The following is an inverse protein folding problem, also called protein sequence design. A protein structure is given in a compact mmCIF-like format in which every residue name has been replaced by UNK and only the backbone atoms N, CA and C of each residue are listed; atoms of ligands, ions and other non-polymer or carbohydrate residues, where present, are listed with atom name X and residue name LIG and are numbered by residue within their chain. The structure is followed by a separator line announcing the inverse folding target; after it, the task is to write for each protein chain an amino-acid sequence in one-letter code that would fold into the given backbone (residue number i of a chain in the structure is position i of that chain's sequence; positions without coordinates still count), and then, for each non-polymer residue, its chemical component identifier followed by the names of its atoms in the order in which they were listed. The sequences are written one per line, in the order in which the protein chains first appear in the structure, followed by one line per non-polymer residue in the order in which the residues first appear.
data_IF_159504151933
#
_entry.id   IF_159504151933
#
_cell.length_a   1.000
_cell.length_b   1.000
_cell.length_c   1.000
_cell.angle_alpha   90.00
_cell.angle_beta   90.00
_cell.angle_gamma   90.00
#
_symmetry.space_group_name_H-M   'P 1'
#
loop_
_entity.id
_entity.type
_entity.pdbx_description
1 polymer ?
#
# COMPACT_ATOMS: atom_id res chain seq x y z
N UNK A 1 -6.08 8.12 -11.16
CA UNK A 1 -5.27 6.61 -10.88
C UNK A 1 -5.56 6.25 -12.54
N UNK A 2 -6.39 6.07 -13.71
CA UNK A 2 -5.84 5.52 -14.93
C UNK A 2 -5.06 7.19 -15.68
N UNK A 3 -5.05 8.31 -15.30
CA UNK A 3 -4.04 9.22 -15.80
C UNK A 3 -2.55 8.74 -15.04
N UNK A 4 -2.45 8.55 -14.12
CA UNK A 4 -0.72 7.79 -13.44
C UNK A 4 -0.50 6.69 -14.24
N UNK A 5 -1.63 5.97 -14.06
CA UNK A 5 -1.34 4.49 -14.74
C UNK A 5 -0.75 5.25 -16.32
N UNK A 6 -1.71 5.76 -17.38
CA UNK A 6 -0.45 6.15 -18.52
C UNK A 6 0.37 6.81 -18.52
N UNK A 7 0.81 7.79 -17.23
CA UNK A 7 1.41 8.35 -17.49
C UNK A 7 2.88 8.04 -17.10
N UNK A 8 2.71 6.94 -15.99
CA UNK A 8 3.94 5.61 -15.84
C UNK A 8 4.36 4.79 -16.79
N UNK A 9 3.45 4.36 -17.70
CA UNK A 9 3.71 3.58 -19.14
C UNK A 9 4.33 4.57 -19.74
N UNK A 10 3.95 5.99 -20.12
CA UNK A 10 4.71 6.48 -20.84
C UNK A 10 6.15 7.03 -20.32
N UNK A 11 6.32 6.95 -19.04
CA UNK A 11 7.37 7.08 -19.04
C UNK A 11 8.46 6.23 -18.85
N UNK A 12 7.96 4.64 -18.58
CA UNK A 12 8.73 3.63 -18.79
C UNK A 12 8.91 3.45 -20.35
N UNK A 13 8.35 3.85 -20.87
CA UNK A 13 8.32 3.50 -22.89
C UNK A 13 9.33 4.11 -23.48
N UNK A 14 9.55 5.76 -22.67
CA UNK A 14 10.60 6.63 -23.20
C UNK A 14 11.64 5.88 -22.60
N UNK A 15 12.16 5.72 -20.90
CA UNK A 15 13.06 5.00 -20.48
C UNK A 15 14.05 4.06 -21.23
N UNK A 16 12.59 3.44 -22.34
CA UNK A 16 13.18 1.82 -22.96
C UNK A 16 13.77 2.46 -24.38
N UNK A 17 13.11 3.29 -24.76
CA UNK A 17 13.57 4.08 -26.22
C UNK A 17 15.05 4.86 -26.24
N UNK A 18 14.98 5.28 -24.56
CA UNK A 18 16.71 5.76 -24.52
C UNK A 18 17.85 4.57 -24.69
N UNK A 19 16.94 3.07 -24.62
CA UNK A 19 18.41 2.38 -23.87
C UNK A 19 18.99 1.38 -25.60
N UNK A 20 17.98 1.95 -26.19
CA UNK A 20 18.53 0.96 -27.97
C UNK A 20 17.38 0.41 -28.06
N UNK A 21 17.63 -0.45 -29.12
CA UNK A 21 16.97 -1.46 -29.89
C UNK A 21 16.21 -2.39 -28.71
N UNK A 22 15.35 -2.62 -28.81
CA UNK A 22 14.55 -3.97 -27.77
C UNK A 22 13.63 -5.17 -28.11
N UNK A 23 13.46 -5.31 -29.23
CA UNK A 23 12.62 -5.75 -30.45
C UNK A 23 12.30 -6.91 -30.00
N UNK A 24 13.57 -7.43 -30.08
CA UNK A 24 13.88 -9.02 -29.53
C UNK A 24 13.46 -9.46 -28.14
N UNK A 25 13.92 -8.62 -27.13
CA UNK A 25 13.84 -8.69 -25.87
C UNK A 25 11.96 -8.61 -25.35
N UNK A 26 11.12 -8.03 -26.48
CA UNK A 26 9.78 -8.03 -26.09
C UNK A 26 9.69 -9.34 -26.36
N UNK A 27 10.03 -9.85 -27.75
CA UNK A 27 9.27 -11.04 -28.17
C UNK A 27 9.82 -12.41 -27.61
N UNK A 28 10.92 -12.11 -27.08
CA UNK A 28 11.63 -13.06 -25.52
C UNK A 28 10.49 -13.17 -24.60
N UNK A 29 10.34 -12.37 -24.45
CA UNK A 29 9.06 -12.01 -23.10
C UNK A 29 7.59 -12.49 -23.44
N UNK A 30 7.27 -12.12 -24.94
CA UNK A 30 5.74 -12.72 -24.94
C UNK A 30 5.98 -14.05 -25.39
N UNK A 31 6.96 -15.10 -25.80
CA UNK A 31 7.02 -16.00 -25.96
C UNK A 31 7.11 -17.47 -25.15
N UNK A 32 8.02 -16.60 -23.89
CA UNK A 32 8.40 -17.03 -22.43
C UNK A 32 6.57 -17.21 -21.93
N UNK A 33 6.06 -16.13 -22.35
CA UNK A 33 4.99 -16.15 -21.15
C UNK A 33 3.26 -17.18 -22.10
N UNK A 34 3.86 -16.79 -22.92
CA UNK A 34 3.28 -18.19 -23.74
C UNK A 34 3.26 -18.99 -23.47
N UNK A 35 4.57 -19.71 -23.68
CA UNK A 35 5.03 -20.67 -23.37
C UNK A 35 4.38 -20.98 -21.77
N UNK A 36 4.54 -20.16 -20.49
CA UNK A 36 3.73 -20.83 -19.19
C UNK A 36 2.51 -20.81 -19.07
N UNK A 37 1.83 -20.11 -19.81
CA UNK A 37 0.01 -20.41 -20.06
C UNK A 37 0.37 -21.27 -20.79
N UNK A 38 0.97 -22.17 -21.44
CA UNK A 38 0.87 -23.24 -22.32
C UNK A 38 1.10 -24.34 -21.17
N UNK A 39 2.05 -24.24 -20.31
CA UNK A 39 2.11 -25.52 -19.43
C UNK A 39 0.86 -25.01 -18.26
N UNK A 40 0.62 -24.41 -18.35
CA UNK A 40 -0.44 -24.17 -16.93
C UNK A 40 -2.01 -24.46 -17.61
N UNK A 41 -1.94 -24.24 -18.54
CA UNK A 41 -3.44 -24.88 -19.63
C UNK A 41 -2.93 -25.35 -20.95
N UNK A 42 -2.71 -26.38 -21.53
CA UNK A 42 -2.56 -26.99 -22.80
C UNK A 42 -3.29 -27.19 -23.40
N UNK A 43 -4.82 -26.27 -23.44
CA UNK A 43 -5.97 -26.96 -24.01
C UNK A 43 -6.15 -26.64 -25.64
N UNK A 44 -5.00 -25.34 -25.43
CA UNK A 44 -5.05 -24.83 -26.86
C UNK A 44 -3.73 -24.62 -28.07
N UNK A 45 -3.56 -26.02 -28.12
CA UNK A 45 -2.41 -26.02 -29.05
C UNK A 45 -2.40 -25.48 -30.15
N UNK A 46 -3.63 -24.88 -31.06
CA UNK A 46 -3.60 -24.01 -31.84
C UNK A 46 -3.12 -22.82 -32.09
N UNK A 47 -3.36 -22.44 -30.54
CA UNK A 47 -3.47 -20.80 -30.53
C UNK A 47 -1.81 -20.31 -30.04
N UNK A 48 -1.35 -21.82 -28.98
CA UNK A 48 0.32 -21.43 -28.64
C UNK A 48 0.76 -21.49 -30.40
N UNK A 49 0.75 -22.15 -31.23
CA UNK A 49 1.39 -22.68 -32.81
C UNK A 49 1.06 -20.94 -33.31
N UNK A 50 0.02 -20.16 -33.13
CA UNK A 50 0.03 -19.00 -33.85
C UNK A 50 1.02 -17.59 -33.31
N UNK A 51 0.71 -18.34 -31.90
CA UNK A 51 2.34 -17.50 -31.17
C UNK A 51 3.59 -17.26 -31.53
N UNK A 52 4.12 -18.61 -31.91
CA UNK A 52 5.08 -19.09 -32.04
C UNK A 52 5.49 -18.50 -33.73
N UNK A 53 4.26 -18.80 -34.69
CA UNK A 53 4.31 -18.30 -35.52
C UNK A 53 4.43 -16.66 -36.11
N UNK A 54 3.94 -15.88 -34.91
CA UNK A 54 4.31 -14.64 -34.92
C UNK A 54 5.55 -14.12 -35.08
N UNK A 55 6.37 -14.88 -34.69
CA UNK A 55 7.84 -14.92 -34.69
C UNK A 55 8.50 -15.72 -35.79
N UNK A 56 7.80 -15.62 -37.37
CA UNK A 56 7.55 -16.36 -38.02
C UNK A 56 9.39 -16.28 -38.78
N UNK A 57 9.72 -14.56 -38.25
CA UNK A 57 11.10 -14.01 -39.33
C UNK A 57 12.26 -15.39 -38.81
N UNK A 58 12.58 -15.70 -37.37
CA UNK A 58 13.57 -16.13 -37.19
C UNK A 58 13.39 -17.62 -37.22
N UNK A 59 12.49 -18.58 -37.28
CA UNK A 59 12.14 -19.54 -37.51
C UNK A 59 13.09 -19.79 -39.28
N UNK A 60 13.81 -21.21 -38.97
CA UNK A 60 14.69 -21.32 -40.25
C UNK A 60 13.63 -22.59 -40.89
N UNK A 61 14.48 -22.92 -42.01
CA UNK A 61 12.93 -23.55 -43.18
C UNK A 61 12.76 -25.06 -42.07
N UNK A 62 13.68 -25.73 -41.49
CA UNK A 62 13.12 -26.66 -40.56
C UNK A 62 12.18 -26.49 -39.56
N UNK A 63 12.40 -25.47 -38.70
CA UNK A 63 11.19 -25.48 -38.18
C UNK A 63 10.00 -24.70 -38.44
N UNK A 64 10.11 -23.88 -39.73
CA UNK A 64 8.88 -23.41 -40.38
C UNK A 64 7.92 -24.89 -40.75
N UNK A 65 8.64 -25.60 -41.61
CA UNK A 65 8.09 -27.23 -41.89
C UNK A 65 7.73 -27.73 -40.66
N UNK A 66 8.33 -28.01 -39.59
CA UNK A 66 7.62 -28.47 -38.15
C UNK A 66 6.66 -27.70 -37.92
N UNK A 67 6.60 -26.59 -37.83
CA UNK A 67 5.24 -25.71 -37.67
C UNK A 67 4.06 -25.85 -37.98
N UNK A 68 4.29 -25.93 -39.77
CA UNK A 68 3.13 -26.46 -40.70
C UNK A 68 2.65 -28.00 -40.43
N UNK A 69 3.81 -28.92 -39.91
CA UNK A 69 3.65 -30.23 -39.74
C UNK A 69 2.58 -30.36 -38.61
N UNK A 70 2.88 -29.58 -37.31
CA UNK A 70 2.28 -30.02 -35.98
C UNK A 70 0.80 -29.03 -36.27
N UNK A 71 0.64 -28.23 -37.12
CA UNK A 71 -1.08 -27.05 -37.60
C UNK A 71 -1.56 -28.21 -38.48
N UNK A 72 -0.94 -28.79 -39.21
CA UNK A 72 -2.01 -29.79 -40.35
C UNK A 72 -2.46 -31.09 -38.76
N UNK A 73 -1.94 -31.56 -37.86
CA UNK A 73 -2.42 -32.89 -37.26
C UNK A 73 -3.26 -31.76 -36.43
N UNK A 74 -3.19 -30.73 -35.79
CA UNK A 74 -4.57 -29.95 -35.08
C UNK A 74 -5.72 -30.05 -35.90
N UNK A 75 -5.42 -29.73 -37.04
CA UNK A 75 -7.24 -29.10 -37.79
C UNK A 75 -8.05 -30.84 -38.10
N UNK A 76 -7.25 -31.75 -37.65
CA UNK A 76 -7.49 -33.22 -37.94
C UNK A 76 -8.68 -33.82 -36.81
N UNK A 77 -8.80 -33.20 -35.83
CA UNK A 77 -9.36 -33.34 -34.41
C UNK A 77 -10.78 -34.03 -34.80
N UNK A 78 -11.65 -35.06 -34.72
CA UNK A 78 -12.98 -35.62 -35.34
C UNK A 78 -13.96 -35.14 -34.48
N UNK A 79 -14.99 -34.12 -35.53
CA UNK A 79 -16.48 -33.70 -34.69
C UNK A 79 -16.99 -34.75 -34.33
N UNK A 80 -17.45 -34.62 -32.60
CA UNK A 80 -18.03 -35.42 -32.15
C UNK A 80 -19.43 -36.01 -32.77
N UNK A 81 -20.05 -37.16 -32.51
CA UNK A 81 -21.36 -37.74 -33.42
C UNK A 81 -22.25 -36.37 -32.62
N UNK A 82 -23.09 -35.77 -33.59
CA UNK A 82 -24.25 -35.16 -33.37
C UNK A 82 -25.46 -36.18 -32.64
N UNK A 83 -25.03 -36.15 -30.83
CA UNK A 83 -26.23 -36.56 -29.59
C UNK A 83 -27.82 -35.60 -29.67
N UNK A 84 -28.06 -34.81 -30.92
CA UNK A 84 -28.91 -33.94 -30.14
C UNK A 84 -30.15 -35.31 -30.76
N UNK A 85 -30.65 -35.76 -31.63
CA UNK A 85 -31.30 -36.63 -31.95
C UNK A 85 -32.18 -37.40 -30.55
N UNK A 86 -30.65 -37.84 -30.15
CA UNK A 86 -30.97 -38.95 -28.65
C UNK A 86 -31.82 -38.06 -27.54
N UNK A 87 -30.99 -36.42 -27.22
CA UNK A 87 -31.60 -35.38 -26.71
C UNK A 87 -33.03 -35.19 -26.56
N UNK A 88 -33.52 -35.49 -27.58
CA UNK A 88 -34.69 -34.52 -28.29
C UNK A 88 -35.83 -35.33 -28.22
N UNK A 89 -35.91 -36.83 -27.51
CA UNK A 89 -36.64 -37.73 -26.89
C UNK A 89 -37.37 -36.94 -25.84
N UNK A 90 -38.75 -37.78 -25.64
CA UNK A 90 -39.76 -36.76 -24.66
C UNK A 90 -40.60 -38.06 -23.70
N UNK A 91 -39.51 -37.48 -22.88
CA UNK A 91 -39.89 -39.02 -21.01
C UNK A 91 -41.29 -38.62 -20.79
N UNK A 92 -41.88 -37.17 -20.81
CA UNK A 92 -42.23 -36.55 -20.04
C UNK A 92 -44.08 -36.19 -21.09
N UNK A 93 -45.15 -36.50 -19.75
CA UNK A 93 -46.44 -36.45 -20.86
C UNK A 93 -46.65 -35.21 -21.46
N UNK A 94 -46.38 -34.22 -21.35
CA UNK A 94 -46.28 -32.49 -22.03
C UNK A 94 -45.80 -32.55 -22.72
N UNK A 95 -44.35 -33.08 -22.85
CA UNK A 95 -43.57 -32.85 -23.55
C UNK A 95 -43.91 -34.19 -25.08
N UNK A 96 -44.04 -35.31 -24.96
CA UNK A 96 -45.02 -35.68 -25.44
C UNK A 96 -45.64 -35.39 -26.33
N UNK A 97 -46.98 -34.85 -25.67
CA UNK A 97 -48.08 -34.25 -26.74
C UNK A 97 -47.40 -33.09 -27.39
N UNK A 98 -46.79 -32.45 -27.36
CA UNK A 98 -46.18 -31.11 -28.18
C UNK A 98 -45.48 -31.98 -29.31
N UNK A 99 -44.34 -32.30 -29.54
CA UNK A 99 -43.58 -33.10 -30.38
C UNK A 99 -43.28 -34.47 -30.32
N UNK A 100 -43.53 -34.97 -29.56
CA UNK A 100 -42.75 -36.43 -28.85
C UNK A 100 -42.93 -37.40 -30.34
N UNK A 101 -43.94 -37.79 -30.63
CA UNK A 101 -44.14 -38.28 -32.23
C UNK A 101 -43.21 -37.99 -33.00
N UNK A 102 -42.82 -36.78 -33.63
CA UNK A 102 -42.29 -35.90 -34.68
C UNK A 102 -40.30 -36.75 -34.03
N UNK A 103 -40.42 -36.50 -32.88
CA UNK A 103 -39.02 -36.79 -32.45
C UNK A 103 -38.62 -37.85 -31.81
N UNK A 104 -39.37 -38.98 -32.19
CA UNK A 104 -39.14 -40.77 -32.36
C UNK A 104 -38.91 -40.71 -33.56
N UNK A 105 -39.66 -40.28 -34.74
CA UNK A 105 -39.44 -40.23 -35.86
C UNK A 105 -37.87 -39.71 -36.33
N UNK A 106 -37.48 -38.73 -36.07
CA UNK A 106 -36.23 -38.13 -35.67
C UNK A 106 -35.45 -39.05 -35.55
N UNK A 107 -35.64 -40.10 -34.41
CA UNK A 107 -34.78 -41.02 -34.50
C UNK A 107 -34.46 -42.12 -35.30
N UNK A 108 -35.50 -43.01 -35.69
CA UNK A 108 -35.76 -44.04 -36.21
C UNK A 108 -34.95 -43.53 -37.71
N UNK A 109 -35.34 -42.42 -38.25
CA UNK A 109 -34.23 -42.12 -39.39
C UNK A 109 -32.62 -41.54 -39.23
N UNK A 110 -32.77 -41.46 -37.88
CA UNK A 110 -31.36 -41.22 -37.64
C UNK A 110 -29.94 -42.58 -37.88
N UNK A 111 -28.41 -41.64 -37.52
CA UNK A 111 -27.24 -42.51 -37.59
C UNK A 111 -27.53 -43.28 -36.77
N UNK A 112 -28.53 -43.73 -35.53
CA UNK A 112 -28.54 -44.16 -34.51
C UNK A 112 -29.39 -45.42 -34.57
N UNK A 113 -30.26 -45.45 -35.90
CA UNK A 113 -30.92 -46.25 -36.25
C UNK A 113 -30.76 -47.50 -36.14
N UNK A 114 -29.28 -48.14 -36.40
CA UNK A 114 -29.18 -49.30 -36.38
C UNK A 114 -28.63 -49.75 -35.08
N UNK A 115 -28.29 -48.67 -33.93
CA UNK A 115 -28.55 -49.32 -32.38
C UNK A 115 -29.80 -49.58 -31.81
N UNK A 116 -30.98 -49.26 -33.10
CA UNK A 116 -31.88 -49.57 -32.08
C UNK A 116 -32.66 -51.55 -32.31
N UNK A 117 -33.33 -51.89 -31.05
CA UNK A 117 -33.92 -53.46 -31.35
C UNK A 117 -35.07 -53.40 -31.98
N UNK A 118 -35.78 -54.47 -32.30
CA UNK A 118 -36.85 -54.63 -32.53
C UNK A 118 -37.86 -53.75 -31.88
N UNK A 119 -37.77 -54.05 -30.42
CA UNK A 119 -39.08 -53.93 -29.31
C UNK A 119 -38.57 -52.14 -29.36
N UNK A 120 -37.62 -51.63 -29.27
CA UNK A 120 -37.34 -50.09 -29.61
C UNK A 120 -38.08 -49.58 -30.09
N UNK A 121 -38.00 -49.79 -31.98
CA UNK A 121 -38.57 -49.23 -32.95
C UNK A 121 -40.28 -49.87 -32.74
N UNK A 122 -40.45 -51.09 -32.54
CA UNK A 122 -42.46 -50.78 -31.81
C UNK A 122 -42.41 -49.89 -30.80
N UNK A 123 -41.47 -49.46 -29.91
CA UNK A 123 -42.11 -48.66 -28.54
C UNK A 123 -41.94 -47.02 -30.01
N UNK A 124 -41.03 -46.75 -30.61
CA UNK A 124 -41.14 -45.48 -31.20
C UNK A 124 -42.05 -45.12 -32.05
N UNK A 125 -42.08 -46.22 -33.09
CA UNK A 125 -43.96 -46.24 -34.12
C UNK A 125 -44.96 -45.98 -33.28
N UNK A 126 -45.07 -46.20 -31.84
CA UNK A 126 -45.91 -46.18 -31.19
C UNK A 126 -46.73 -44.87 -31.30
N UNK A 127 -48.42 -44.46 -30.59
CA UNK A 127 -48.75 -42.96 -31.19
C UNK A 127 -49.11 -42.72 -29.57
N UNK A 128 -49.18 -43.77 -28.80
CA UNK A 128 -48.97 -43.31 -26.90
C UNK A 128 -48.24 -44.75 -26.42
N UNK A 129 -46.65 -44.19 -26.46
CA UNK A 129 -45.81 -45.00 -26.10
C UNK A 129 -45.40 -45.19 -24.46
N UNK A 130 -45.11 -45.98 -23.90
CA UNK A 130 -44.75 -46.41 -22.67
C UNK A 130 -43.71 -45.63 -22.32
N UNK A 131 -43.69 -43.92 -21.42
CA UNK A 131 -42.50 -42.98 -21.80
C UNK A 131 -41.62 -43.42 -20.50
N UNK A 132 -41.68 -44.27 -19.57
CA UNK A 132 -40.60 -44.81 -18.94
C UNK A 132 -40.00 -45.45 -20.03
N UNK A 133 -40.35 -46.54 -20.85
CA UNK A 133 -39.78 -47.49 -21.61
C UNK A 133 -39.14 -46.41 -22.45
N UNK A 134 -39.12 -45.14 -22.89
CA UNK A 134 -38.91 -44.19 -24.11
C UNK A 134 -37.56 -43.83 -22.75
N UNK A 135 -37.94 -43.42 -21.58
CA UNK A 135 -36.35 -42.86 -20.87
C UNK A 135 -35.60 -43.82 -20.72
N UNK A 136 -35.61 -45.02 -20.87
CA UNK A 136 -34.85 -45.91 -20.29
C UNK A 136 -34.24 -46.15 -21.60
N UNK A 137 -35.00 -45.81 -22.85
CA UNK A 137 -34.23 -46.44 -24.39
C UNK A 137 -33.12 -44.92 -24.22
N UNK A 138 -33.74 -43.76 -24.12
CA UNK A 138 -33.08 -42.48 -24.21
C UNK A 138 -31.60 -42.68 -23.47
N UNK A 139 -32.03 -42.84 -22.22
CA UNK A 139 -30.40 -43.54 -21.36
C UNK A 139 -29.62 -44.28 -21.83
N UNK A 140 -30.06 -45.71 -23.04
CA UNK A 140 -29.12 -46.53 -22.78
C UNK A 140 -28.22 -46.32 -24.11
N UNK A 141 -29.36 -45.67 -25.26
CA UNK A 141 -28.51 -44.74 -26.12
C UNK A 141 -27.20 -43.19 -25.84
N UNK A 142 -27.87 -42.67 -24.89
CA UNK A 142 -26.52 -42.38 -24.52
C UNK A 142 -25.81 -42.60 -23.80
N UNK A 143 -25.66 -43.83 -22.70
CA UNK A 143 -24.62 -44.60 -22.44
C UNK A 143 -24.05 -45.22 -23.34
N UNK A 144 -24.06 -45.91 -24.77
CA UNK A 144 -23.48 -46.57 -25.84
C UNK A 144 -23.07 -45.07 -26.49
N UNK A 145 -23.35 -44.07 -26.93
CA UNK A 145 -22.51 -43.00 -28.03
C UNK A 145 -22.39 -41.83 -27.41
N UNK A 146 -22.91 -41.59 -26.01
CA UNK A 146 -22.34 -40.46 -25.42
C UNK A 146 -20.55 -40.38 -25.61
N UNK A 147 -19.60 -39.24 -25.44
CA UNK A 147 -18.42 -39.76 -25.33
C UNK A 147 -17.96 -39.86 -23.94
N UNK A 148 -17.55 -41.43 -23.76
CA UNK A 148 -16.61 -41.60 -22.44
C UNK A 148 -16.23 -40.14 -22.24
N UNK A 149 -16.41 -39.71 -20.31
CA UNK A 149 -15.62 -39.03 -19.86
C UNK A 149 -14.74 -38.92 -19.35
N UNK A 150 -13.63 -39.05 -20.46
CA UNK A 150 -12.20 -38.50 -20.48
C UNK A 150 -11.70 -36.76 -19.67
N UNK A 151 -11.08 -37.74 -18.28
CA UNK A 151 -10.27 -36.84 -17.36
C UNK A 151 -8.79 -37.05 -17.66
N UNK A 152 -8.65 -36.85 -19.28
CA UNK A 152 -7.52 -36.75 -19.19
C UNK A 152 -6.72 -35.32 -18.80
N UNK A 153 -6.13 -35.09 -17.60
CA UNK A 153 -4.87 -34.28 -17.84
C UNK A 153 -4.05 -33.88 -19.27
N UNK A 154 -4.71 -32.78 -19.79
CA UNK A 154 -4.00 -32.62 -20.99
C UNK A 154 -2.37 -32.51 -20.74
N UNK A 155 -1.65 -32.95 -21.11
CA UNK A 155 -0.28 -32.62 -20.90
C UNK A 155 0.52 -31.87 -21.99
N UNK A 156 1.04 -30.89 -21.90
CA UNK A 156 2.03 -29.93 -22.77
C UNK A 156 2.60 -31.49 -23.78
N UNK A 157 2.30 -30.91 -25.33
CA UNK A 157 3.45 -31.75 -26.09
C UNK A 157 4.25 -31.43 -26.46
N UNK A 158 5.79 -32.06 -26.48
CA UNK A 158 6.85 -31.96 -26.46
C UNK A 158 7.71 -31.68 -27.57
N UNK A 159 6.45 -31.53 -28.61
CA UNK A 159 7.22 -31.66 -29.92
C UNK A 159 6.91 -29.79 -30.29
N UNK A 160 5.88 -29.18 -29.42
CA UNK A 160 5.64 -27.94 -29.84
C UNK A 160 6.52 -27.12 -28.58
N UNK A 161 6.40 -27.49 -27.72
CA UNK A 161 7.49 -27.02 -26.22
C UNK A 161 8.61 -27.14 -27.06
N UNK A 162 9.30 -28.00 -27.80
CA UNK A 162 10.78 -27.83 -28.43
C UNK A 162 10.93 -27.15 -29.18
N UNK A 163 9.72 -26.50 -30.36
CA UNK A 163 9.73 -25.82 -31.05
C UNK A 163 9.90 -24.30 -30.50
N UNK A 164 9.26 -24.04 -29.68
CA UNK A 164 9.15 -22.80 -28.76
C UNK A 164 10.53 -22.43 -28.04
N UNK A 165 11.21 -23.46 -27.57
CA UNK A 165 12.48 -23.18 -26.90
C UNK A 165 13.58 -23.21 -27.83
N UNK A 166 13.79 -24.34 -28.93
CA UNK A 166 14.52 -23.77 -30.39
C UNK A 166 14.19 -22.09 -30.45
N UNK A 167 12.97 -21.80 -30.78
CA UNK A 167 13.07 -20.37 -31.43
C UNK A 167 13.40 -19.16 -30.20
N UNK A 168 13.22 -19.69 -28.49
CA UNK A 168 13.57 -18.89 -27.64
C UNK A 168 15.58 -18.60 -27.36
N UNK A 169 15.64 -19.62 -27.95
CA UNK A 169 17.64 -20.10 -28.25
C UNK A 169 18.02 -19.09 -29.15
N UNK A 170 17.37 -19.19 -30.45
CA UNK A 170 17.82 -18.29 -31.17
C UNK A 170 17.51 -17.06 -31.23
N UNK A 171 16.22 -16.75 -30.55
CA UNK A 171 16.36 -15.04 -30.03
C UNK A 171 16.85 -14.40 -29.14
N UNK A 172 17.53 -15.39 -28.08
CA UNK A 172 18.36 -15.24 -27.04
C UNK A 172 20.04 -15.11 -27.83
N UNK A 173 20.07 -15.88 -28.32
CA UNK A 173 21.41 -15.32 -29.14
C UNK A 173 21.34 -13.85 -30.03
N UNK A 174 20.60 -13.79 -30.31
CA UNK A 174 20.52 -12.46 -31.48
C UNK A 174 20.10 -11.25 -30.38
N UNK A 175 20.28 -11.32 -28.96
CA UNK A 175 19.94 -10.45 -28.05
C UNK A 175 20.94 -9.95 -27.31
N UNK A 176 21.15 -8.58 -26.80
CA UNK A 176 22.13 -7.83 -26.09
C UNK A 176 21.29 -8.27 -24.54
N UNK A 177 22.14 -8.60 -23.60
CA UNK A 177 21.50 -9.29 -22.30
C UNK A 177 21.77 -8.29 -21.72
N UNK A 178 21.00 -6.70 -22.03
CA UNK A 178 20.62 -5.46 -20.86
C UNK A 178 19.44 -6.06 -20.07
N UNK A 179 20.12 -6.28 -18.98
CA UNK A 179 18.97 -6.43 -17.69
C UNK A 179 18.19 -5.42 -17.58
N UNK A 180 18.73 -4.54 -17.58
CA UNK A 180 18.13 -3.11 -17.22
C UNK A 180 16.50 -3.08 -18.16
N UNK A 181 17.01 -3.46 -19.51
CA UNK A 181 15.74 -3.96 -20.26
C UNK A 181 14.86 -4.33 -20.11
N UNK A 182 15.28 -5.77 -20.06
CA UNK A 182 14.29 -7.02 -19.02
C UNK A 182 13.60 -6.46 -18.40
N UNK A 183 14.29 -6.14 -17.34
CA UNK A 183 13.35 -5.56 -16.03
C UNK A 183 12.51 -4.46 -16.50
N UNK A 184 12.63 -3.54 -17.34
CA UNK A 184 11.55 -2.44 -17.38
C UNK A 184 10.64 -3.00 -18.59
N UNK A 185 10.60 -3.83 -19.58
CA UNK A 185 9.77 -4.63 -20.54
C UNK A 185 8.75 -5.62 -19.66
N UNK A 186 9.42 -5.93 -18.13
CA UNK A 186 8.32 -6.71 -17.23
C UNK A 186 7.96 -5.99 -16.63
N UNK A 187 8.10 -5.16 -16.06
CA UNK A 187 7.44 -3.94 -15.47
C UNK A 187 6.37 -3.70 -16.15
N UNK A 188 6.62 -3.01 -17.25
CA UNK A 188 5.68 -2.57 -18.57
C UNK A 188 4.93 -3.45 -18.82
N UNK A 189 4.80 -4.66 -19.14
CA UNK A 189 4.14 -5.95 -19.47
C UNK A 189 2.99 -5.90 -18.35
N UNK A 190 3.54 -5.81 -17.17
CA UNK A 190 2.72 -6.05 -15.66
C UNK A 190 1.84 -4.67 -15.82
N UNK A 191 2.46 -3.21 -16.32
CA UNK A 191 1.62 -2.12 -16.09
C UNK A 191 0.40 -2.48 -17.45
N UNK A 192 0.59 -2.83 -18.44
CA UNK A 192 -0.36 -2.94 -19.66
C UNK A 192 -1.12 -3.97 -19.27
N UNK A 193 -1.08 -5.16 -18.89
CA UNK A 193 -1.81 -6.26 -19.10
C UNK A 193 -2.97 -6.71 -17.83
N UNK A 194 -2.32 -5.76 -16.19
CA UNK A 194 -2.87 -5.84 -15.15
C UNK A 194 -3.10 -4.49 -14.43
N UNK A 195 -3.65 -3.65 -15.30
CA UNK A 195 -3.98 -1.61 -14.61
C UNK A 195 -4.67 -1.93 -13.37
N UNK A 196 -5.74 -2.99 -12.98
CA UNK A 196 -5.72 -2.95 -11.39
C UNK A 196 -5.36 -3.68 -10.45
N UNK A 197 -4.15 -4.03 -10.80
CA UNK A 197 -3.46 -4.51 -9.63
C UNK A 197 -2.52 -3.34 -9.49
N UNK A 198 -2.19 -2.41 -10.17
CA UNK A 198 -1.56 -1.40 -9.55
C UNK A 198 -2.39 -0.26 -8.74
N UNK A 199 -3.55 -0.44 -9.05
CA UNK A 199 -5.03 0.39 -8.50
C UNK A 199 -5.18 -0.37 -6.97
N UNK A 200 -4.90 -1.70 -7.15
CA UNK A 200 -4.90 -2.51 -5.88
C UNK A 200 -3.68 -2.19 -5.02
N UNK A 201 -2.73 -2.62 -5.31
CA UNK A 201 -0.93 -1.93 -4.84
C UNK A 201 -1.25 -0.82 -4.53
N UNK A 202 -1.63 0.52 -4.73
CA UNK A 202 -1.98 1.66 -4.27
C UNK A 202 -2.82 2.27 -3.23
N UNK A 203 -3.96 1.28 -3.56
CA UNK A 203 -5.09 1.01 -2.36
C UNK A 203 -4.53 0.12 -1.09
N UNK A 204 -2.96 -0.49 -1.54
CA UNK A 204 -2.78 -1.43 -0.33
C UNK A 204 -1.46 -0.76 0.60
N UNK A 205 -0.82 -0.01 -0.68
CA UNK A 205 0.31 0.41 0.41
C UNK A 205 -0.02 1.97 0.90
N UNK A 206 -0.64 2.94 0.24
CA UNK A 206 -1.26 4.09 1.22
C UNK A 206 -2.29 3.72 1.90
N UNK A 207 -2.28 3.09 3.32
CA UNK A 207 -2.71 3.82 4.30
C UNK A 207 -1.99 4.48 5.27
N UNK A 208 -2.23 5.30 5.11
CA UNK A 208 -1.63 6.54 6.28
C UNK A 208 -3.42 6.61 7.27
N UNK A 209 -2.74 6.71 8.51
CA UNK A 209 -3.37 6.81 9.61
C UNK A 209 -3.49 8.60 10.04
N UNK A 210 -3.82 9.32 9.58
CA UNK A 210 -3.77 11.06 10.51
C UNK A 210 -4.51 10.69 11.56
N UNK A 211 -3.81 10.71 12.80
CA UNK A 211 -4.28 10.81 13.72
C UNK A 211 -4.70 11.86 14.76
N UNK A 212 -4.99 13.20 13.86
CA UNK A 212 -5.58 14.07 13.96
C UNK A 212 -6.91 14.24 14.51
N UNK A 213 -7.64 13.55 15.97
CA UNK A 213 -8.78 13.85 16.53
C UNK A 213 -10.25 13.75 15.69
N UNK A 214 -10.25 13.76 14.16
CA UNK A 214 -11.55 13.76 13.79
C UNK A 214 -11.37 12.87 13.03
N UNK A 215 -10.37 12.04 11.98
CA UNK A 215 -10.43 11.51 11.01
C UNK A 215 -10.70 10.17 11.55
N UNK A 216 -10.37 9.59 12.80
CA UNK A 216 -10.65 8.40 13.29
C UNK A 216 -11.84 7.34 13.24
N UNK A 217 -13.11 8.41 13.16
CA UNK A 217 -14.74 7.57 12.79
C UNK A 217 -14.57 7.76 11.28
N UNK A 218 -13.66 8.58 10.85
CA UNK A 218 -13.89 8.36 9.23
C UNK A 218 -13.10 7.45 8.59
N UNK A 219 -11.88 6.62 9.56
CA UNK A 219 -11.33 5.75 9.12
C UNK A 219 -11.78 4.56 9.01
N UNK A 220 -12.61 4.25 10.05
CA UNK A 220 -13.41 3.31 10.87
C UNK A 220 -14.47 3.30 10.03
N UNK A 221 -15.26 4.28 9.42
CA UNK A 221 -16.49 4.20 8.87
C UNK A 221 -15.97 3.79 7.43
N UNK A 222 -14.48 4.39 6.55
CA UNK A 222 -14.02 3.83 5.37
C UNK A 222 -13.52 2.62 5.15
N UNK A 223 -13.09 1.81 6.53
CA UNK A 223 -12.60 0.46 6.88
C UNK A 223 -14.67 -0.01 6.57
N UNK A 224 -15.62 0.22 6.78
CA UNK A 224 -17.01 -0.65 6.86
C UNK A 224 -17.06 -1.56 7.77
N UNK A 225 -18.20 -1.62 8.55
CA UNK A 225 -18.80 -2.44 9.29
C UNK A 225 -18.80 -3.66 8.61
N UNK A 226 -18.26 -4.11 7.52
CA UNK A 226 -18.66 -5.46 6.59
C UNK A 226 -16.63 -6.33 6.14
N UNK A 227 -15.57 -5.68 6.16
CA UNK A 227 -14.60 -6.36 6.54
C UNK A 227 -13.48 -5.44 7.04
N UNK A 228 -13.24 -5.12 8.41
CA UNK A 228 -12.05 -4.97 8.92
C UNK A 228 -10.76 -5.57 8.45
N UNK A 229 -9.71 -4.68 8.10
CA UNK A 229 -8.76 -4.96 7.53
C UNK A 229 -7.91 -4.97 8.37
N UNK A 230 -6.72 -6.13 8.49
CA UNK A 230 -6.05 -6.42 9.69
C UNK A 230 -4.29 -6.14 8.49
N UNK A 231 -3.66 -5.24 9.43
CA UNK A 231 -2.08 -5.28 8.30
C UNK A 231 -1.19 -6.39 9.40
N UNK A 232 -0.39 -6.76 8.62
CA UNK A 232 0.54 -7.70 8.83
C UNK A 232 1.77 -7.19 10.53
N UNK A 233 2.01 -5.82 9.39
CA UNK A 233 2.88 -4.91 10.41
C UNK A 233 1.91 -3.69 10.42
N UNK A 234 1.99 -3.34 11.73
CA UNK A 234 1.70 -1.59 11.75
C UNK A 234 2.75 -1.03 12.53
N UNK A 235 3.41 0.32 12.27
CA UNK A 235 4.31 0.79 12.59
C UNK A 235 3.67 2.28 12.92
N UNK A 236 3.87 2.82 14.17
CA UNK A 236 2.96 4.26 14.65
C UNK A 236 4.15 5.21 14.98
N UNK A 237 4.47 6.11 14.25
CA UNK A 237 5.41 7.27 14.80
C UNK A 237 4.61 8.22 15.30
N UNK A 238 5.60 8.76 16.44
CA UNK A 238 5.10 9.81 17.68
C UNK A 238 4.56 9.12 18.40
N UNK A 239 4.10 8.02 18.74
CA UNK A 239 3.83 7.09 19.47
C UNK A 239 3.65 7.41 20.98
N UNK A 240 4.44 8.02 21.48
CA UNK A 240 4.39 8.98 23.01
C UNK A 240 3.75 9.95 23.07
N UNK A 241 3.08 10.33 22.09
CA UNK A 241 2.19 11.85 21.96
C UNK A 241 0.89 11.08 21.89
N UNK A 242 0.63 9.65 21.25
CA UNK A 242 -0.89 9.39 21.14
C UNK A 242 -1.18 9.19 22.39
N UNK A 243 -3.03 9.43 22.85
CA UNK A 243 -3.65 8.71 23.36
C UNK A 243 -3.57 7.05 23.98
N UNK A 244 -3.59 6.66 24.85
CA UNK A 244 -3.35 5.33 25.16
C UNK A 244 -4.83 4.92 24.25
N UNK A 245 -6.04 5.15 24.58
CA UNK A 245 -6.71 4.80 23.88
C UNK A 245 -6.53 4.23 22.08
N UNK A 246 -6.78 5.65 21.76
CA UNK A 246 -5.40 5.62 20.11
C UNK A 246 -4.78 4.54 19.87
N UNK A 247 -3.77 4.25 20.31
CA UNK A 247 -2.54 3.80 20.49
C UNK A 247 -2.90 2.12 20.19
N UNK A 248 -3.75 2.02 20.95
CA UNK A 248 -4.44 0.62 21.25
C UNK A 248 -5.58 0.16 19.98
N UNK A 249 -5.95 1.12 19.86
CA UNK A 249 -6.99 1.07 18.36
C UNK A 249 -6.12 0.70 17.17
N UNK A 250 -4.44 1.49 16.89
CA UNK A 250 -4.09 1.34 15.90
C UNK A 250 -3.57 -0.17 15.92
N UNK A 251 -2.91 -0.53 17.27
CA UNK A 251 -2.53 -1.47 17.50
C UNK A 251 -2.91 -3.17 17.28
N UNK A 252 -4.26 -2.67 17.78
CA UNK A 252 -5.36 -3.79 17.37
C UNK A 252 -5.49 -4.52 15.72
N UNK A 253 -5.06 -3.39 15.02
CA UNK A 253 -4.90 -3.54 13.71
C UNK A 253 -3.82 -4.57 13.39
N UNK A 254 -2.77 -4.82 13.96
CA UNK A 254 -1.42 -5.82 13.70
C UNK A 254 -1.93 -7.22 13.84
N UNK A 255 -1.24 -7.95 12.93
CA UNK A 255 -1.47 -9.45 12.86
C UNK A 255 0.08 -10.14 13.62
N UNK A 256 0.83 -9.57 13.31
CA UNK A 256 1.87 -9.85 13.56
C UNK A 256 2.98 -9.36 14.19
N UNK A 257 3.40 -7.78 13.63
CA UNK A 257 4.29 -7.26 13.98
C UNK A 257 3.55 -5.15 14.21
N UNK A 258 4.20 -5.37 15.50
CA UNK A 258 3.77 -3.53 15.87
C UNK A 258 5.21 -3.01 16.49
N UNK A 259 5.62 -1.84 15.72
CA UNK A 259 6.84 -0.80 15.65
C UNK A 259 6.14 0.60 16.09
N UNK A 260 6.80 0.77 17.62
CA UNK A 260 6.17 2.13 17.99
C UNK A 260 7.89 3.03 17.91
N UNK A 261 7.16 4.16 17.58
CA UNK A 261 8.42 5.18 17.47
C UNK A 261 7.61 6.20 18.22
N UNK A 262 8.79 6.74 19.01
CA UNK A 262 8.56 7.61 19.80
C UNK A 262 9.95 8.04 21.17
N UNK A 263 9.50 9.46 21.46
CA UNK A 263 10.29 9.75 22.72
C UNK A 263 9.29 10.46 24.02
N UNK A 264 9.21 9.78 25.04
CA UNK A 264 8.67 9.58 26.47
C UNK A 264 9.27 10.75 26.96
N UNK A 265 9.93 11.36 26.62
CA UNK A 265 10.71 13.32 27.40
C UNK A 265 9.90 13.93 26.56
N UNK A 266 9.84 13.99 25.19
CA UNK A 266 9.02 15.18 24.72
C UNK A 266 7.22 15.31 24.93
N UNK A 267 6.71 16.01 24.44
CA UNK A 267 5.42 16.52 24.63
C UNK A 267 4.81 15.22 25.44
N UNK A 268 3.88 15.27 26.16
CA UNK A 268 2.59 14.28 26.70
C UNK A 268 1.21 14.31 26.05
N UNK A 269 0.90 13.57 25.91
CA UNK A 269 -0.46 13.25 25.12
C UNK A 269 -1.48 14.46 25.70
N UNK A 270 -1.99 15.48 24.56
CA UNK A 270 -2.67 16.50 25.08
C UNK A 270 -3.79 16.01 25.90
N UNK A 271 -4.31 16.43 26.97
CA UNK A 271 -5.36 16.00 27.80
C UNK A 271 -6.69 16.87 27.22
N UNK A 272 -8.01 16.56 27.09
CA UNK A 272 -8.92 17.13 26.27
C UNK A 272 -9.21 17.79 27.64
N UNK A 273 -9.54 19.63 27.76
CA UNK A 273 -9.94 20.26 28.23
C UNK A 273 -11.93 19.68 29.05
N UNK A 274 -12.28 18.99 28.42
CA UNK A 274 -13.39 18.11 29.00
C UNK A 274 -13.32 16.96 30.07
N UNK A 275 -12.35 16.17 29.73
CA UNK A 275 -11.51 15.41 30.83
C UNK A 275 -11.26 16.14 32.31
N UNK A 276 -10.54 16.89 32.01
CA UNK A 276 -10.31 17.70 33.17
C UNK A 276 -11.14 18.42 33.77
N UNK A 277 -12.33 18.92 33.36
CA UNK A 277 -13.74 19.39 33.87
C UNK A 277 -14.28 17.93 34.34
N UNK A 278 -14.07 16.98 33.86
CA UNK A 278 -14.97 15.71 34.40
C UNK A 278 -13.89 15.61 36.25
N UNK A 279 -12.99 15.43 35.60
CA UNK A 279 -11.50 15.18 36.71
C UNK A 279 -12.27 16.09 38.08
N UNK A 280 -12.89 17.40 37.68
CA UNK A 280 -12.86 18.67 38.87
C UNK A 280 -14.05 17.99 39.79
N UNK A 281 -15.14 16.98 39.38
CA UNK A 281 -16.06 17.39 40.20
C UNK A 281 -15.60 15.23 41.09
N UNK A 282 -14.41 14.57 41.13
CA UNK A 282 -14.24 13.59 41.76
C UNK A 282 -13.13 13.94 42.53
N UNK A 283 -13.30 12.81 43.34
CA UNK A 283 -12.32 13.08 44.80
C UNK A 283 -10.45 13.06 44.39
N UNK A 284 -9.87 13.79 44.84
CA UNK A 284 -8.39 14.24 45.07
C UNK A 284 -7.76 13.03 44.45
N UNK A 285 -8.35 11.94 45.51
CA UNK A 285 -7.36 10.39 45.06
C UNK A 285 -6.63 10.05 43.77
N UNK A 286 -8.88 10.50 43.25
CA UNK A 286 -8.69 9.42 42.07
C UNK A 286 -8.02 10.49 41.06
N UNK A 287 -8.00 11.92 41.12
CA UNK A 287 -7.58 12.71 39.98
C UNK A 287 -6.07 12.49 40.23
N UNK A 288 -5.29 12.47 41.28
CA UNK A 288 -3.89 11.81 41.43
C UNK A 288 -3.42 10.63 40.48
N UNK A 289 -4.79 9.72 40.67
CA UNK A 289 -4.22 8.24 39.94
C UNK A 289 -4.28 8.12 38.22
N UNK A 290 -5.69 9.15 38.25
CA UNK A 290 -6.10 9.32 36.70
C UNK A 290 -4.67 10.36 35.89
N UNK A 291 -4.55 11.45 36.87
CA UNK A 291 -3.42 12.40 36.44
C UNK A 291 -2.12 11.36 36.17
N UNK A 292 -1.73 10.90 36.74
CA UNK A 292 -0.34 10.15 37.10
C UNK A 292 -0.72 8.68 35.96
N UNK A 293 -1.43 8.20 35.50
CA UNK A 293 -2.13 7.30 34.39
C UNK A 293 -1.74 7.99 33.25
N UNK A 294 -2.37 9.20 33.17
CA UNK A 294 -2.32 9.93 32.10
C UNK A 294 -1.02 10.75 31.78
N UNK A 295 -0.13 10.93 33.05
CA UNK A 295 0.87 11.73 32.43
C UNK A 295 2.17 10.53 32.37
N UNK A 296 1.82 9.07 32.48
CA UNK A 296 2.73 7.83 32.15
C UNK A 296 1.87 7.80 31.09
N UNK A 297 2.94 8.22 30.05
CA UNK A 297 2.14 7.73 28.44
C UNK A 297 2.30 6.02 28.68
N UNK A 298 1.66 5.50 27.46
CA UNK A 298 1.60 4.10 26.92
C UNK A 298 2.82 3.78 26.42
N UNK A 299 3.24 4.28 25.54
CA UNK A 299 4.45 4.21 25.15
C UNK A 299 5.88 4.02 26.46
N UNK A 300 5.60 4.73 27.82
CA UNK A 300 6.83 4.83 28.75
C UNK A 300 6.73 3.48 29.49
N UNK A 301 5.25 3.18 29.32
CA UNK A 301 4.93 1.52 30.19
C UNK A 301 5.53 0.87 29.19
N UNK A 302 5.10 0.49 28.05
CA UNK A 302 5.64 -0.44 27.09
C UNK A 302 7.44 -0.61 27.03
N UNK A 303 7.65 0.44 27.02
CA UNK A 303 9.14 0.09 27.01
C UNK A 303 9.76 -0.16 28.51
N UNK A 304 9.50 0.17 29.34
CA UNK A 304 9.96 -0.30 30.85
C UNK A 304 9.25 -1.78 30.66
N UNK A 305 7.77 -2.03 30.03
CA UNK A 305 7.82 -3.43 29.80
C UNK A 305 8.88 -4.36 29.06
N UNK A 306 9.38 -3.79 27.76
CA UNK A 306 10.27 -4.23 27.41
C UNK A 306 11.79 -4.79 28.14
N UNK A 307 12.08 -3.42 28.75
CA UNK A 307 13.44 -3.96 29.67
C UNK A 307 13.36 -4.81 30.72
N UNK A 308 12.34 -4.63 31.47
CA UNK A 308 11.78 -5.88 32.28
C UNK A 308 11.71 -7.54 31.53
N UNK A 309 11.33 -7.53 30.75
CA UNK A 309 11.43 -8.81 29.72
C UNK A 309 12.92 -9.31 29.07
N UNK A 310 13.63 -8.25 28.25
CA UNK A 310 15.24 -8.58 28.59
C UNK A 310 16.01 -8.96 29.42
N UNK A 311 15.09 -8.46 30.74
CA UNK A 311 16.08 -9.21 32.01
C UNK A 311 15.84 -10.68 32.12
N UNK A 312 14.30 -11.01 31.84
CA UNK A 312 13.59 -12.17 32.32
C UNK A 312 14.09 -13.05 31.07
N UNK A 313 13.81 -12.97 29.74
CA UNK A 313 14.85 -13.79 28.21
C UNK A 313 15.62 -13.54 27.70
N UNK A 314 16.74 -12.61 27.83
CA UNK A 314 18.01 -12.11 26.80
C UNK A 314 17.44 -11.42 25.84
N UNK A 315 16.14 -11.08 25.13
CA UNK A 315 15.70 -10.75 24.14
C UNK A 315 15.84 -9.43 23.98
N UNK A 316 16.47 -9.00 23.32
CA UNK A 316 16.18 -7.27 22.73
C UNK A 316 14.61 -6.98 22.07
N UNK A 317 13.98 -5.94 22.96
CA UNK A 317 12.57 -5.59 22.37
C UNK A 317 13.00 -3.57 21.82
N UNK A 318 13.51 -2.91 22.29
CA UNK A 318 13.24 -1.52 22.05
C UNK A 318 14.93 -1.12 21.56
N UNK A 319 14.69 -0.38 21.05
CA UNK A 319 16.16 -0.01 20.63
C UNK A 319 16.31 1.91 20.65
N UNK A 320 17.13 2.29 21.24
CA UNK A 320 17.47 3.82 21.38
C UNK A 320 18.01 4.34 20.69
N UNK A 321 17.81 5.14 19.50
CA UNK A 321 18.93 6.28 18.45
C UNK A 321 19.05 7.45 19.36
N UNK A 322 20.97 7.13 19.65
CA UNK A 322 21.53 7.69 20.50
C UNK A 322 22.60 8.91 19.76
N UNK A 323 21.95 9.07 18.41
CA UNK A 323 22.89 9.89 17.12
C UNK A 323 21.63 11.10 17.25
N UNK A 324 22.05 12.62 17.01
CA UNK A 324 21.55 13.61 16.47
C UNK A 324 22.45 14.03 15.38
N UNK A 325 21.39 14.19 14.26
CA UNK A 325 21.96 14.73 13.34
C UNK A 325 21.13 16.62 12.56
N UNK A 326 20.43 17.05 13.86
CA UNK A 326 19.64 18.07 13.72
C UNK A 326 20.13 19.41 13.66
N UNK A 327 20.29 19.15 14.92
CA UNK A 327 21.37 20.23 15.95
C UNK A 327 22.31 20.66 16.01
N UNK A 328 23.13 21.70 15.88
CA UNK A 328 24.77 22.35 16.23
C UNK A 328 24.91 21.30 17.28
N UNK A 329 26.01 20.92 17.86
CA UNK A 329 26.85 20.08 19.13
C UNK A 329 26.77 20.82 20.45
N UNK A 330 26.86 21.54 20.51
CA UNK A 330 26.96 22.51 21.77
C UNK A 330 25.44 22.72 21.83
N UNK A 331 24.23 22.52 21.06
CA UNK A 331 22.92 22.74 21.77
C UNK A 331 22.00 21.11 22.14
N UNK A 332 23.11 20.46 21.12
CA UNK A 332 22.65 18.94 21.48
C UNK A 332 23.26 18.43 22.86
N UNK A 333 24.37 18.92 23.32
CA UNK A 333 24.89 18.56 24.15
C UNK A 333 24.01 18.93 25.67
N UNK A 334 23.57 20.22 25.63
CA UNK A 334 22.74 20.73 26.50
C UNK A 334 21.25 20.02 26.85
N UNK A 335 20.67 19.87 25.44
CA UNK A 335 19.44 18.79 25.51
C UNK A 335 19.75 17.29 26.28
N UNK A 336 20.49 17.07 25.50
CA UNK A 336 21.18 15.30 26.01
C UNK A 336 21.62 15.47 27.91
N UNK A 337 22.16 16.40 28.05
CA UNK A 337 23.11 16.71 29.82
C UNK A 337 21.63 16.80 30.08
N UNK A 338 20.82 17.82 29.82
CA UNK A 338 19.18 18.14 30.97
C UNK A 338 18.65 17.40 31.07
N UNK A 339 17.88 16.91 29.99
CA UNK A 339 16.79 15.87 29.53
C UNK A 339 17.28 14.22 29.19
N UNK A 340 17.85 13.37 29.18
CA UNK A 340 18.70 12.61 28.84
C UNK A 340 19.32 11.48 29.59
N UNK A 341 20.62 12.79 29.91
CA UNK A 341 21.71 11.95 31.01
C UNK A 341 21.27 11.64 31.85
N UNK A 342 19.99 12.50 32.51
CA UNK A 342 19.79 11.70 34.13
C UNK A 342 19.17 10.17 33.97
N UNK A 343 18.70 9.59 32.97
CA UNK A 343 18.17 8.39 32.81
C UNK A 343 18.88 7.88 31.90
N UNK A 344 20.19 7.80 31.84
CA UNK A 344 21.24 7.17 30.77
C UNK A 344 20.84 6.90 29.53
N UNK A 345 20.26 7.99 28.81
CA UNK A 345 19.95 7.66 27.54
C UNK A 345 20.59 8.87 26.70
N UNK A 346 21.76 9.86 26.96
CA UNK A 346 22.34 10.41 26.30
C UNK A 346 22.33 10.12 25.17
N UNK A 347 22.42 11.11 24.48
CA UNK A 347 22.82 11.35 22.88
C UNK A 347 24.09 12.06 22.45
N UNK A 348 24.98 12.30 21.40
CA UNK A 348 25.84 12.84 20.41
C UNK A 348 25.61 13.52 19.72
N UNK A 349 26.44 14.34 18.79
CA UNK A 349 26.04 14.78 17.21
C UNK A 349 27.22 13.69 16.90
N UNK A 350 27.18 13.07 15.68
CA UNK A 350 28.28 12.71 14.75
C UNK A 350 28.60 14.20 14.10
N UNK A 351 27.58 15.02 13.45
CA UNK A 351 28.40 16.28 12.75
C UNK A 351 28.77 17.07 13.49
N UNK A 352 29.65 17.32 12.90
CA UNK A 352 30.89 18.43 13.61
C UNK A 352 30.06 19.98 13.13
N UNK A 353 31.17 21.21 14.23
CA UNK A 353 29.97 22.24 14.38
C UNK A 353 30.01 23.29 13.10
N UNK A 354 31.13 22.96 11.82
CA UNK A 354 31.29 23.33 10.96
C UNK A 354 30.56 22.82 9.82
N UNK A 355 29.33 22.10 10.18
CA UNK A 355 28.05 21.61 9.38
C UNK A 355 27.33 22.70 9.57
N UNK A 356 27.09 23.74 10.87
CA UNK A 356 26.36 24.41 11.14
C UNK A 356 26.11 26.06 11.33
N UNK A 357 27.31 26.16 10.24
CA UNK A 357 28.27 27.69 10.42
C UNK A 357 26.76 28.20 9.38
N UNK A 358 26.62 29.79 9.95
CA UNK A 358 26.10 30.65 9.46
C UNK A 358 26.25 32.01 9.65
N UNK A 359 25.83 32.89 8.53
CA UNK A 359 26.31 34.10 8.09
C UNK A 359 25.03 35.25 9.42
N UNK A 360 25.04 34.50 10.18
CA UNK A 360 24.09 36.06 10.80
C UNK A 360 24.61 36.65 11.91
N UNK A 361 24.84 37.97 10.95
CA UNK A 361 25.83 38.52 11.81
C UNK A 361 25.79 39.03 13.18
N UNK A 362 24.50 39.44 13.63
CA UNK A 362 24.46 39.88 15.23
C UNK A 362 24.50 38.45 15.88
N UNK A 363 24.79 37.19 15.64
CA UNK A 363 25.14 36.00 16.22
C UNK A 363 26.41 35.55 16.35
N UNK A 364 27.59 36.26 15.72
CA UNK A 364 28.78 36.18 15.34
C UNK A 364 29.11 34.65 15.40
N UNK A 365 28.54 33.77 14.20
CA UNK A 365 28.51 32.06 14.31
C UNK A 365 28.36 31.42 15.65
N UNK A 366 27.40 31.88 16.99
CA UNK A 366 26.57 31.24 18.04
C UNK A 366 25.87 30.79 17.87
N UNK A 367 25.33 29.55 18.32
CA UNK A 367 24.58 28.78 17.67
C UNK A 367 23.29 28.93 18.62
N UNK A 368 23.33 29.99 19.50
CA UNK A 368 22.21 30.61 20.16
C UNK A 368 22.48 31.56 20.97
N UNK A 369 21.90 32.47 21.18
CA UNK A 369 21.96 33.45 22.06
C UNK A 369 20.45 34.01 23.05
N UNK A 370 20.59 34.50 24.12
CA UNK A 370 19.47 35.21 24.54
C UNK A 370 19.72 36.90 24.32
N UNK A 371 17.74 36.83 23.46
CA UNK A 371 17.89 38.26 23.70
C UNK A 371 16.73 38.87 24.51
N UNK A 372 17.50 40.28 25.13
CA UNK A 372 17.31 40.41 26.16
C UNK A 372 16.18 41.52 25.63
N UNK A 373 14.93 41.50 25.95
CA UNK A 373 13.55 42.37 25.97
C UNK A 373 13.32 43.32 27.10
N UNK A 374 13.85 44.77 27.15
CA UNK A 374 14.03 44.99 27.96
C UNK A 374 12.28 45.66 28.78
N UNK A 375 11.64 46.17 27.88
CA UNK A 375 10.41 46.68 28.27
C UNK A 375 9.31 45.32 28.68
N UNK A 376 9.22 45.37 30.56
CA UNK A 376 8.54 44.11 30.58
C UNK A 376 7.10 44.01 31.13
N UNK A 377 6.44 44.72 30.12
CA UNK A 377 5.12 45.17 30.43
C UNK A 377 4.44 43.82 29.30
N UNK A 378 4.25 42.54 29.83
CA UNK A 378 3.28 42.13 29.69
C UNK A 378 1.52 41.92 29.59
N UNK A 379 0.50 41.66 29.08
CA UNK A 379 -0.95 42.02 28.46
C UNK A 379 -1.55 40.36 28.26
N UNK A 380 -2.62 40.55 29.04
CA UNK A 380 -3.63 39.26 29.01
C UNK A 380 -5.08 39.98 28.35
N UNK A 381 -5.31 38.67 27.11
CA UNK A 381 -6.68 38.86 26.21
C UNK A 381 -7.68 38.65 27.39
N UNK A 382 -9.14 38.34 26.52
CA UNK A 382 -10.29 38.29 27.81
C UNK A 382 -10.37 36.88 27.80
N UNK A 383 -9.78 35.53 27.32
CA UNK A 383 -9.47 34.64 27.42
C UNK A 383 -8.43 34.08 28.03
N UNK A 384 -7.72 35.32 28.82
CA UNK A 384 -6.62 34.64 29.84
C UNK A 384 -5.09 34.38 29.05
N UNK A 385 -4.97 34.79 27.74
CA UNK A 385 -3.88 34.15 26.98
C UNK A 385 -3.06 35.36 26.98
N UNK A 386 -1.87 34.89 27.51
CA UNK A 386 -0.93 36.59 27.60
C UNK A 386 -0.30 36.72 26.34
N UNK A 387 0.14 37.83 26.14
CA UNK A 387 1.00 38.33 24.61
C UNK A 387 1.94 39.75 25.64
N UNK A 388 3.20 39.84 24.42
CA UNK A 388 3.78 40.96 24.75
C UNK A 388 4.27 41.56 23.51
N UNK A 389 3.67 42.98 23.58
CA UNK A 389 4.16 43.58 22.06
C UNK A 389 5.45 44.02 22.11
N UNK A 390 6.11 44.42 23.24
CA UNK A 390 7.88 44.38 22.76
C UNK A 390 8.78 43.50 22.42
N UNK A 391 8.39 41.81 22.80
CA UNK A 391 8.79 40.98 22.35
C UNK A 391 8.49 40.64 20.73
N UNK A 392 6.92 41.37 20.43
CA UNK A 392 7.29 40.79 19.17
C UNK A 392 7.70 41.82 17.49
N UNK A 393 8.02 42.71 18.27
CA UNK A 393 8.89 43.93 18.03
C UNK A 393 10.34 43.85 17.75
N UNK A 394 10.95 43.32 19.10
CA UNK A 394 12.05 42.54 18.82
C UNK A 394 12.33 41.45 17.61
N UNK A 395 11.38 40.35 17.65
CA UNK A 395 11.76 39.03 16.80
C UNK A 395 11.47 39.68 15.38
N UNK A 396 10.78 40.93 15.00
CA UNK A 396 10.42 41.46 13.49
C UNK A 396 11.62 41.94 13.24
N UNK A 397 12.55 42.56 13.94
CA UNK A 397 13.85 43.37 14.24
C UNK A 397 14.69 42.77 14.00
N UNK A 398 15.20 41.39 14.32
CA UNK A 398 16.35 40.68 14.18
C UNK A 398 15.92 39.56 13.17
N UNK A 399 14.66 39.28 12.48
CA UNK A 399 14.31 38.34 11.57
C UNK A 399 14.41 38.76 10.14
N UNK A 400 14.29 40.76 10.24
CA UNK A 400 14.42 41.23 9.22
C UNK A 400 16.23 41.17 8.79
N UNK A 401 16.81 41.65 10.11
CA UNK A 401 18.81 41.01 9.76
C UNK A 401 19.15 39.49 9.22
N UNK A 402 17.79 38.68 10.07
CA UNK A 402 18.88 37.48 9.36
C UNK A 402 17.88 37.04 8.09
N UNK A 403 17.33 37.16 7.69
CA UNK A 403 16.72 37.51 6.13
C UNK A 403 17.56 37.78 5.42
N UNK A 404 17.84 38.84 5.81
CA UNK A 404 19.13 39.92 5.19
C UNK A 404 20.17 38.88 4.78
N UNK A 405 20.58 38.41 6.12
CA UNK A 405 21.76 37.87 6.07
C UNK A 405 21.95 36.14 5.32
N UNK A 406 20.92 35.60 5.70
CA UNK A 406 20.50 34.31 4.96
C UNK A 406 19.30 34.14 4.22
N UNK A 407 19.01 34.67 2.96
CA UNK A 407 17.50 34.61 2.34
C UNK A 407 17.36 33.30 2.16
N UNK A 408 17.85 32.33 1.72
CA UNK A 408 17.52 31.02 1.86
C UNK A 408 17.14 29.96 3.08
N UNK A 409 17.46 30.65 4.34
CA UNK A 409 17.47 29.71 5.31
C UNK A 409 15.29 29.60 5.96
N UNK A 410 15.55 29.07 6.67
CA UNK A 410 14.29 28.57 7.25
C UNK A 410 13.90 29.01 8.34
N UNK A 411 12.98 29.55 8.53
CA UNK A 411 12.88 30.29 10.05
C UNK A 411 11.43 29.88 10.96
N UNK A 412 11.58 29.64 12.20
CA UNK A 412 10.12 29.45 12.86
C UNK A 412 10.45 30.42 14.46
N UNK A 413 9.69 30.74 14.68
CA UNK A 413 8.87 31.54 15.54
C UNK A 413 7.51 30.61 16.95
N UNK A 414 8.24 29.95 17.92
CA UNK A 414 7.96 29.43 18.56
C UNK A 414 7.33 30.01 20.09
N UNK A 415 5.82 30.26 20.24
CA UNK A 415 5.78 30.67 21.50
C UNK A 415 4.34 29.92 22.32
N UNK A 416 4.67 29.91 23.83
CA UNK A 416 3.79 28.88 24.60
C UNK A 416 2.18 29.57 24.87
N UNK A 417 1.88 31.05 24.04
CA UNK A 417 0.95 31.60 24.41
C UNK A 417 -0.06 32.11 22.94
N UNK A 418 -0.96 31.51 22.99
CA UNK A 418 -1.93 31.38 21.52
C UNK A 418 -2.42 33.23 21.14
N UNK A 419 -2.64 33.72 22.09
CA UNK A 419 -2.68 35.43 22.02
C UNK A 419 -1.22 36.20 21.15
N UNK A 420 -0.30 35.64 21.54
CA UNK A 420 1.04 36.02 21.39
C UNK A 420 1.52 35.42 19.57
N UNK A 421 0.74 34.02 19.45
CA UNK A 421 0.95 34.01 18.29
C UNK A 421 0.22 34.47 17.26
N UNK A 422 -1.04 34.63 17.86
CA UNK A 422 -2.07 35.16 16.92
C UNK A 422 -1.46 36.64 16.42
N UNK A 423 -1.11 37.85 17.49
CA UNK A 423 -0.07 38.65 17.55
C UNK A 423 0.96 38.74 16.40
N UNK A 424 1.82 37.73 16.18
CA UNK A 424 3.18 37.40 15.58
C UNK A 424 2.56 36.94 14.54
N UNK A 425 1.64 36.65 14.19
CA UNK A 425 0.98 35.82 12.38
C UNK A 425 0.71 37.54 12.07
N UNK A 426 0.70 38.28 12.65
CA UNK A 426 -0.74 39.43 12.23
C UNK A 426 0.42 40.57 11.76
N UNK A 427 1.27 40.66 12.84
CA UNK A 427 2.85 41.45 12.66
C UNK A 427 4.23 41.50 11.48
N UNK A 428 3.64 39.76 11.66
CA UNK A 428 4.87 39.12 10.48
C UNK A 428 3.97 38.34 9.22
N UNK A 429 3.30 39.30 9.28
CA UNK A 429 2.49 38.41 7.79
C UNK A 429 3.02 38.73 6.37
N UNK A 430 3.12 38.17 5.55
CA UNK A 430 3.96 38.14 4.11
C UNK A 430 5.39 38.00 3.98
N UNK A 431 6.32 37.38 5.38
CA UNK A 431 7.47 36.89 5.55
C UNK A 431 7.65 35.56 4.95
N UNK A 432 8.35 35.32 3.72
CA UNK A 432 8.55 34.53 3.23
C UNK A 432 9.66 33.24 4.16
N UNK A 433 9.38 32.24 3.59
CA UNK A 433 10.33 30.64 4.27
C UNK A 433 10.20 31.03 6.33
N UNK A 434 8.66 31.60 6.64
CA UNK A 434 8.56 31.69 8.05
C UNK A 434 7.24 30.67 8.51
N UNK A 435 7.36 30.22 9.74
CA UNK A 435 6.20 29.55 10.69
C UNK A 435 6.30 29.88 11.51
N UNK A 436 4.80 30.23 11.91
CA UNK A 436 4.44 30.30 13.40
C UNK A 436 3.51 29.78 14.26
N UNK A 437 4.14 29.14 15.13
CA UNK A 437 3.38 28.29 15.84
C UNK A 437 3.71 28.26 17.38
N UNK A 438 2.78 27.50 18.03
CA UNK A 438 3.21 26.97 19.66
C UNK A 438 3.92 25.69 19.21
N UNK A 439 4.69 25.70 20.76
CA UNK A 439 5.17 24.15 20.84
C UNK A 439 4.94 22.84 20.52
N UNK A 440 3.47 22.49 20.40
CA UNK A 440 2.87 21.75 19.77
C UNK A 440 2.62 21.29 18.59
N UNK A 441 2.43 22.20 18.06
CA UNK A 441 2.65 22.49 16.65
C UNK A 441 3.96 22.34 15.80
N UNK A 442 5.20 22.53 16.55
CA UNK A 442 6.33 22.56 15.99
C UNK A 442 6.82 21.03 16.40
N UNK A 443 6.37 20.36 16.71
CA UNK A 443 6.53 19.40 17.34
C UNK A 443 6.53 18.47 16.06
N UNK A 444 8.10 17.52 15.68
CA UNK A 444 8.43 17.17 14.34
C UNK A 444 9.04 17.70 13.17
N UNK A 445 8.65 19.03 13.34
CA UNK A 445 9.59 20.18 12.69
C UNK A 445 10.80 20.74 12.43
N UNK A 446 11.54 21.01 11.61
CA UNK A 446 12.55 21.67 11.75
C UNK A 446 13.07 22.99 10.95
N UNK A 447 13.39 23.38 11.27
CA UNK A 447 14.03 25.16 10.74
C UNK A 447 15.61 25.59 11.21
N UNK A 448 16.11 26.16 10.40
CA UNK A 448 17.57 26.63 10.09
C UNK A 448 17.79 27.23 11.18
N UNK A 449 16.46 28.62 11.49
CA UNK A 449 16.47 29.58 12.77
C UNK A 449 15.55 29.45 13.05
N UNK A 450 15.32 29.26 14.75
CA UNK A 450 14.04 28.87 15.59
C UNK A 450 14.19 30.36 16.88
N UNK A 451 13.28 31.43 16.49
CA UNK A 451 13.07 31.80 17.94
C UNK A 451 12.12 31.75 18.77
N UNK A 452 12.27 31.98 20.14
CA UNK A 452 11.54 31.38 21.03
C UNK A 452 10.84 32.44 21.66
N UNK A 453 9.81 32.98 21.39
CA UNK A 453 9.10 34.02 22.99
C UNK A 453 8.38 33.50 23.95
N UNK A 454 9.40 34.28 25.09
CA UNK A 454 9.10 33.24 26.49
C UNK A 454 8.14 33.99 26.95
N UNK A 455 7.31 35.39 26.38
CA UNK A 455 6.53 36.17 26.67
C UNK A 455 7.02 36.87 28.24
N UNK A 456 7.16 36.04 29.64
CA UNK A 456 6.76 36.27 30.78
C UNK A 456 7.47 36.99 31.49
N UNK A 457 7.72 37.59 32.39
CA UNK A 457 8.38 38.65 32.85
C UNK A 457 8.79 38.18 34.57
N UNK A 458 7.26 37.87 34.89
CA UNK A 458 7.36 37.59 36.41
C UNK A 458 7.45 36.53 36.83
N UNK A 459 8.46 36.28 37.85
CA UNK A 459 7.99 34.37 38.32
C UNK A 459 6.87 34.48 38.73
N UNK A 460 5.97 33.55 38.86
CA UNK A 460 5.18 32.80 38.82
C UNK A 460 5.10 31.30 39.17
N UNK A 461 4.45 30.52 40.39
CA UNK A 461 5.14 29.36 40.44
C UNK A 461 4.83 28.13 39.64
N UNK A 462 4.29 28.70 38.35
CA UNK A 462 3.45 27.84 37.65
C UNK A 462 4.22 28.70 36.14
N UNK A 463 5.04 27.92 35.87
CA UNK A 463 5.83 28.89 34.67
C UNK A 463 5.77 27.24 33.43
N UNK A 464 4.82 27.26 32.08
CA UNK A 464 4.54 26.37 31.70
C UNK A 464 3.31 26.04 31.25
N UNK A 465 2.92 25.16 30.51
CA UNK A 465 1.79 24.64 30.51
C UNK A 465 0.38 24.00 31.80
#
# INVERSE_FOLDING_TARGET
MREFDETLIESVKKKLQSLGDYENIEKILDLEEALRRYYSSPISELEFLKEIEKNAIFLNSSMREKLSQLKARQQKQKMPANLSVIYALRATQEGFEDDGVMRNYDLLESQFKENLTKEDRELLESVKPNLEKLQELKMRLLEKNAPKREYEISKPNEEIVSLANDLLEILYSQSPNDKRIRVLLEYLSVLERTPWDLEGLLRDYNFVFSSTTGQHNQALETLGRKNLRYFDSVIVDEAAKANPLELLMVMALAKERIILVGDDRQLPHYLDDEIEKKLESESQDVKDEIEKALKESMFKKLKERAQKLKELDGRERFITLNKQYRMHPLLGELVSGVFYKPHNESFESPLKEEHFKHNLRVLDNKPCTWIDVKDPKEKRNADGSYYRESEIEAIKKYLDLFMKDEPNSTFGVITFYSEQKRLLEQALKGYANLEIGTVDSFQGKEFDVVFLSSIRTHHTKDFGF
#
